data_IF_746338308764
#
_entry.id   IF_746338308764
#
_cell.length_a   1.000
_cell.length_b   1.000
_cell.length_c   1.000
_cell.angle_alpha   90.00
_cell.angle_beta   90.00
_cell.angle_gamma   90.00
#
_symmetry.space_group_name_H-M   'P 1'
#
loop_
_entity.id
_entity.type
_entity.pdbx_description
1 polymer ?
#
# COMPACT_ATOMS: atom_id res chain seq x y z
N UNK A 1 -48.72 -21.51 8.34
CA UNK A 1 -48.25 -19.96 7.68
C UNK A 1 -47.29 -19.57 8.65
N UNK A 2 -45.96 -19.78 8.60
CA UNK A 2 -44.71 -18.92 9.13
C UNK A 2 -43.31 -19.09 9.27
N UNK A 3 -43.36 -20.09 8.97
CA UNK A 3 -41.65 -20.81 9.16
C UNK A 3 -40.76 -20.18 7.62
N UNK A 4 -41.66 -20.38 6.37
CA UNK A 4 -41.37 -19.87 5.52
C UNK A 4 -40.68 -18.13 5.43
N UNK A 5 -41.17 -17.52 6.17
CA UNK A 5 -41.11 -15.99 6.26
C UNK A 5 -39.85 -15.71 7.51
N UNK A 6 -39.83 -16.55 8.70
CA UNK A 6 -38.72 -16.67 9.20
C UNK A 6 -37.38 -17.28 8.87
N UNK A 7 -37.38 -17.74 7.75
CA UNK A 7 -35.82 -18.57 6.72
C UNK A 7 -35.42 -17.42 6.11
N UNK A 8 -36.36 -16.98 5.51
CA UNK A 8 -35.87 -15.63 4.82
C UNK A 8 -35.36 -14.64 4.75
N UNK A 9 -36.13 -14.02 6.42
CA UNK A 9 -35.81 -12.76 7.23
C UNK A 9 -33.96 -13.18 7.87
N UNK A 10 -34.08 -14.83 8.31
CA UNK A 10 -32.93 -14.96 8.69
C UNK A 10 -31.95 -14.54 7.50
N UNK A 11 -31.86 -15.09 6.28
CA UNK A 11 -31.12 -15.30 5.58
C UNK A 11 -30.70 -13.90 4.32
N UNK A 12 -31.84 -13.08 4.66
CA UNK A 12 -31.56 -11.28 4.52
C UNK A 12 -30.53 -10.78 5.77
N UNK A 13 -31.20 -11.25 6.74
CA UNK A 13 -30.02 -10.77 7.68
C UNK A 13 -28.60 -10.96 7.98
N UNK A 14 -28.23 -12.50 7.43
CA UNK A 14 -27.39 -12.82 7.59
C UNK A 14 -26.07 -12.80 6.10
N UNK A 15 -26.94 -12.71 5.34
CA UNK A 15 -25.96 -11.89 3.79
C UNK A 15 -25.95 -10.00 4.24
N UNK A 16 -27.10 -9.47 5.14
CA UNK A 16 -26.27 -8.22 5.34
C UNK A 16 -25.26 -7.78 6.05
N UNK A 17 -24.80 -8.95 6.97
CA UNK A 17 -23.76 -8.84 8.09
C UNK A 17 -22.84 -9.38 7.73
N UNK A 18 -22.93 -10.73 6.34
CA UNK A 18 -21.62 -10.79 5.43
C UNK A 18 -21.28 -9.36 4.63
N UNK A 19 -22.21 -8.94 3.89
CA UNK A 19 -21.55 -7.66 3.27
C UNK A 19 -21.03 -6.83 3.86
N UNK A 20 -21.55 -6.56 4.94
CA UNK A 20 -21.10 -5.67 6.44
C UNK A 20 -19.34 -5.77 6.05
N UNK A 21 -19.18 -7.19 6.78
CA UNK A 21 -17.95 -7.74 7.10
C UNK A 21 -17.18 -7.72 5.82
N UNK A 22 -17.81 -8.22 4.58
CA UNK A 22 -16.86 -7.92 3.23
C UNK A 22 -16.29 -6.63 3.00
N UNK A 23 -17.20 -5.55 3.16
CA UNK A 23 -17.04 -4.16 3.11
C UNK A 23 -16.02 -3.79 4.02
N UNK A 24 -15.98 -4.24 5.29
CA UNK A 24 -15.26 -3.94 6.30
C UNK A 24 -13.75 -4.76 6.31
N UNK A 25 -13.62 -5.78 5.39
CA UNK A 25 -12.36 -6.34 5.27
C UNK A 25 -11.47 -6.31 4.45
N UNK A 26 -11.57 -4.68 3.23
CA UNK A 26 -10.26 -4.38 2.60
C UNK A 26 -9.28 -4.30 3.45
N UNK A 27 -8.10 -5.28 3.62
CA UNK A 27 -7.07 -5.42 4.44
C UNK A 27 -6.06 -4.31 4.31
N UNK A 28 -6.19 -3.60 4.92
CA UNK A 28 -5.10 -2.10 4.83
C UNK A 28 -4.17 -2.11 3.95
N UNK A 29 -3.31 -3.51 4.00
CA UNK A 29 -2.17 -3.55 2.90
C UNK A 29 -2.51 -4.21 1.62
N UNK A 30 -3.91 -4.16 1.57
CA UNK A 30 -4.49 -4.53 -0.08
C UNK A 30 -4.76 -3.17 -0.28
N UNK A 31 -5.21 -2.36 0.24
CA UNK A 31 -5.29 -0.84 -0.01
C UNK A 31 -4.12 -0.51 -0.60
N UNK A 32 -3.13 -0.54 -0.04
CA UNK A 32 -1.93 0.10 -0.13
C UNK A 32 -0.91 -0.54 -1.07
N UNK A 33 -1.23 -2.14 -1.93
CA UNK A 33 -0.98 -2.56 -2.56
C UNK A 33 -0.97 -1.68 -4.23
N UNK A 34 -2.26 -0.75 -3.88
CA UNK A 34 -2.75 -0.63 -4.84
C UNK A 34 -2.67 1.36 -5.08
N UNK A 35 -2.66 2.01 -3.75
CA UNK A 35 -2.62 3.23 -3.22
C UNK A 35 -1.09 3.64 -3.56
N UNK A 36 0.34 2.64 -3.09
CA UNK A 36 1.27 3.13 -3.09
C UNK A 36 1.72 3.68 -4.39
N UNK A 37 1.86 2.61 -5.49
CA UNK A 37 2.10 2.91 -6.67
C UNK A 37 1.46 4.42 -7.53
N UNK A 38 0.02 4.42 -7.15
CA UNK A 38 -0.59 5.60 -7.15
C UNK A 38 -0.10 6.86 -7.19
N UNK A 39 0.28 7.00 -5.53
CA UNK A 39 0.97 8.10 -5.34
C UNK A 39 2.80 7.91 -5.42
N UNK A 40 3.47 7.29 -5.84
CA UNK A 40 4.98 6.70 -6.56
C UNK A 40 4.81 8.08 -7.57
N UNK A 41 3.82 7.50 -8.95
CA UNK A 41 3.69 8.15 -10.35
C UNK A 41 3.02 9.80 -10.02
N UNK A 42 2.57 10.16 -8.82
CA UNK A 42 1.88 11.51 -8.53
C UNK A 42 3.37 12.32 -7.89
N UNK A 43 4.32 12.15 -6.75
CA UNK A 43 4.82 12.25 -6.44
C UNK A 43 6.08 12.27 -7.13
N UNK A 44 6.38 11.53 -8.60
CA UNK A 44 7.57 11.40 -9.56
C UNK A 44 8.00 12.79 -9.93
N UNK A 45 7.16 14.06 -9.84
CA UNK A 45 7.47 15.18 -10.95
C UNK A 45 7.71 15.97 -9.99
N UNK A 46 7.68 16.06 -8.54
CA UNK A 46 8.07 16.85 -7.46
C UNK A 46 9.80 16.72 -7.73
N UNK A 47 10.40 18.27 -6.86
CA UNK A 47 11.80 18.06 -6.25
C UNK A 47 12.18 17.50 -5.20
N UNK A 48 13.50 16.89 -5.45
CA UNK A 48 13.65 16.56 -3.69
C UNK A 48 13.49 17.03 -2.46
N UNK A 49 13.47 18.28 -2.93
CA UNK A 49 12.97 19.57 -1.07
C UNK A 49 11.65 19.46 -0.83
N UNK A 50 10.43 19.40 -1.82
CA UNK A 50 9.12 19.11 -2.07
C UNK A 50 8.58 18.25 -1.36
N UNK A 51 9.36 16.63 -1.99
CA UNK A 51 9.23 15.26 -1.42
C UNK A 51 9.64 15.50 0.14
N UNK A 52 10.96 16.14 0.54
CA UNK A 52 11.36 16.01 1.99
C UNK A 52 10.29 16.79 3.20
N UNK A 53 9.44 17.78 2.12
CA UNK A 53 8.67 18.63 3.18
C UNK A 53 7.10 17.59 3.22
N UNK A 54 6.53 16.62 2.69
CA UNK A 54 5.83 16.11 2.43
C UNK A 54 6.10 14.87 2.79
N UNK A 55 7.30 14.49 3.08
CA UNK A 55 7.24 13.39 3.89
C UNK A 55 7.54 13.68 5.58
N UNK A 56 7.83 14.83 5.93
CA UNK A 56 7.59 15.03 6.91
C UNK A 56 5.69 15.61 7.66
N UNK A 57 5.54 15.91 6.61
CA UNK A 57 4.03 15.98 6.87
C UNK A 57 3.28 15.07 6.96
N UNK A 58 3.45 13.89 6.29
CA UNK A 58 3.22 12.20 6.27
C UNK A 58 3.25 11.97 7.54
N UNK A 59 4.70 11.75 7.69
CA UNK A 59 4.62 11.35 9.35
C UNK A 59 4.12 12.07 10.57
N UNK A 60 3.97 12.98 10.38
CA UNK A 60 3.61 14.09 11.76
C UNK A 60 2.11 13.29 11.40
N UNK A 61 1.33 13.41 10.64
CA UNK A 61 -0.26 13.25 10.13
C UNK A 61 -0.55 11.72 10.57
N UNK A 62 0.07 10.58 10.29
CA UNK A 62 0.23 9.51 10.55
C UNK A 62 0.38 9.36 12.52
N UNK A 63 1.96 10.46 12.76
CA UNK A 63 1.55 10.19 14.18
C UNK A 63 0.21 10.53 15.08
N UNK A 64 -0.44 11.44 14.72
CA UNK A 64 -1.67 11.86 14.82
C UNK A 64 -2.83 11.24 15.11
N UNK A 65 -2.81 10.69 14.01
CA UNK A 65 -4.20 9.35 13.29
C UNK A 65 -4.12 8.53 13.23
N UNK A 66 -2.89 7.48 13.64
CA UNK A 66 -2.41 6.44 13.23
C UNK A 66 -3.29 5.62 13.79
N UNK A 67 -3.94 5.99 14.67
CA UNK A 67 -4.98 5.04 15.71
C UNK A 67 -6.20 4.78 14.83
N UNK A 68 -6.59 6.03 14.28
CA UNK A 68 -8.22 6.02 13.33
C UNK A 68 -7.45 5.14 11.88
N UNK A 69 -6.85 4.61 12.35
CA UNK A 69 -6.45 3.46 10.87
C UNK A 69 -6.47 2.48 11.59
N UNK A 70 -6.47 2.02 12.72
CA UNK A 70 -6.54 0.52 13.55
C UNK A 70 -8.15 0.71 14.31
N UNK A 71 -8.53 1.76 14.50
CA UNK A 71 -9.90 1.62 14.93
C UNK A 71 -10.68 2.51 13.98
N UNK A 72 -10.59 2.46 12.85
CA UNK A 72 -11.70 3.36 12.11
C UNK A 72 -12.28 4.50 12.29
N UNK A 73 -11.45 5.27 13.04
CA UNK A 73 -11.98 6.72 13.07
C UNK A 73 -12.21 7.94 12.26
N UNK A 74 -12.79 8.80 12.35
CA UNK A 74 -13.13 9.89 11.73
C UNK A 74 -11.65 9.99 10.58
N UNK A 75 -10.95 10.15 11.23
CA UNK A 75 -9.40 10.92 10.62
C UNK A 75 -8.86 9.41 9.61
N UNK A 76 -9.23 8.35 9.50
CA UNK A 76 -8.80 7.40 9.40
C UNK A 76 -8.80 7.44 7.64
N UNK A 77 -9.22 7.65 6.79
CA UNK A 77 -8.95 8.57 5.51
C UNK A 77 -7.63 9.40 5.43
N UNK A 78 -7.74 10.02 6.17
CA UNK A 78 -6.64 11.54 6.23
C UNK A 78 -5.18 10.33 5.86
N UNK A 79 -5.34 9.61 7.23
CA UNK A 79 -4.51 8.83 7.99
C UNK A 79 -3.77 7.69 6.74
N UNK A 80 -4.83 7.20 5.95
CA UNK A 80 -4.80 6.38 4.90
C UNK A 80 -3.63 7.43 3.70
N UNK A 81 -4.36 8.07 3.35
CA UNK A 81 -3.86 8.57 1.94
C UNK A 81 -2.20 9.15 2.74
N UNK A 82 -2.21 10.06 3.99
CA UNK A 82 -0.64 10.16 4.45
C UNK A 82 0.23 9.12 4.40
N UNK A 83 -0.24 7.59 4.73
CA UNK A 83 0.56 6.53 5.06
C UNK A 83 1.16 5.93 3.59
N UNK A 84 -0.32 6.22 2.43
CA UNK A 84 0.25 5.73 1.34
C UNK A 84 1.57 6.35 0.26
N UNK A 85 1.06 8.21 0.69
CA UNK A 85 2.17 9.22 0.31
C UNK A 85 3.50 8.82 0.64
N UNK A 86 3.34 8.85 2.45
CA UNK A 86 4.93 8.96 3.43
C UNK A 86 5.36 7.12 2.08
N UNK A 87 4.63 6.35 2.12
CA UNK A 87 5.48 5.27 1.55
C UNK A 87 6.06 5.65 0.10
N UNK A 88 5.11 6.39 -0.56
CA UNK A 88 5.58 6.49 -1.92
C UNK A 88 6.62 7.03 -1.67
N UNK A 89 6.77 7.92 -0.81
CA UNK A 89 7.89 9.07 -0.98
C UNK A 89 9.54 8.20 -0.37
N UNK A 90 9.05 6.93 0.63
CA UNK A 90 10.61 6.62 1.24
C UNK A 90 10.61 5.53 -0.03
N UNK A 91 10.13 5.24 -0.90
CA UNK A 91 10.37 4.22 -1.84
C UNK A 91 11.30 4.88 -3.24
N UNK A 92 11.85 6.58 -3.04
CA UNK A 92 12.64 7.25 -3.47
C UNK A 92 14.04 7.28 -2.89
N UNK A 93 14.32 6.75 -1.60
CA UNK A 93 15.29 6.20 -0.55
C UNK A 93 15.94 5.18 -1.62
N UNK A 94 17.27 5.02 -1.20
CA UNK A 94 18.12 3.97 -1.84
C UNK A 94 17.60 2.27 -1.17
N UNK A 95 17.56 1.67 -1.52
CA UNK A 95 16.94 0.07 -1.33
C UNK A 95 15.28 0.54 -1.22
N UNK A 96 14.84 1.51 -1.66
CA UNK A 96 13.24 1.55 -1.37
C UNK A 96 12.63 1.13 -0.13
N UNK A 97 11.04 0.81 -0.24
CA UNK A 97 10.63 0.62 1.16
C UNK A 97 9.86 -0.58 1.53
N UNK A 98 9.82 -1.36 2.47
CA UNK A 98 9.43 -2.23 3.24
C UNK A 98 8.06 -1.81 3.96
N UNK A 99 6.66 -2.37 3.84
CA UNK A 99 6.19 -2.13 5.10
C UNK A 99 5.13 -3.59 4.93
N UNK A 100 4.29 -4.07 6.37
CA UNK A 100 3.41 -4.92 5.90
C UNK A 100 3.51 -6.09 4.81
N UNK A 101 4.46 -6.84 4.93
CA UNK A 101 4.73 -7.92 4.16
C UNK A 101 4.89 -7.35 2.14
N UNK A 102 4.63 -6.10 2.21
CA UNK A 102 4.84 -5.34 0.78
C UNK A 102 6.16 -4.69 0.63
N UNK A 103 6.60 -4.65 -0.18
CA UNK A 103 7.96 -3.46 -0.81
C UNK A 103 7.96 -2.85 -2.29
N UNK A 104 8.10 -1.78 -2.38
CA UNK A 104 8.31 -0.67 -2.86
C UNK A 104 9.85 0.11 -3.54
N UNK A 105 9.85 0.72 -4.82
CA UNK A 105 11.09 1.09 -5.26
C UNK A 105 11.15 1.88 -6.40
N UNK A 106 11.69 3.28 -6.41
CA UNK A 106 11.67 3.97 -7.47
C UNK A 106 13.06 3.70 -8.76
N UNK A 107 12.95 3.25 -9.76
CA UNK A 107 13.96 2.67 -10.37
C UNK A 107 14.42 1.13 -10.99
N UNK A 108 15.00 1.63 -12.21
CA UNK A 108 15.22 -0.05 -12.53
C UNK A 108 16.30 -0.66 -12.31
N UNK A 109 17.79 0.05 -11.50
CA UNK A 109 18.94 -0.09 -11.12
C UNK A 109 18.69 -1.03 -10.18
N UNK A 110 17.79 -1.72 -9.25
CA UNK A 110 17.92 -2.31 -8.03
C UNK A 110 16.86 -3.38 -8.56
N UNK A 111 17.73 -4.34 -9.28
CA UNK A 111 17.83 -6.22 -9.16
C UNK A 111 17.24 -6.22 -7.61
N UNK A 112 15.71 -7.04 -8.12
CA UNK A 112 15.46 -7.33 -6.60
C UNK A 112 16.22 -7.92 -5.75
N UNK A 113 16.68 -7.09 -4.83
CA UNK A 113 17.12 -7.53 -3.25
C UNK A 113 16.93 -7.14 -1.95
N UNK A 114 15.71 -7.98 -1.39
CA UNK A 114 15.63 -8.33 -0.05
C UNK A 114 16.96 -9.68 -0.01
N UNK A 115 17.35 -8.87 0.63
CA UNK A 115 19.07 -9.54 0.99
C UNK A 115 19.73 -10.16 0.15
N UNK A 116 21.19 -9.44 -0.03
CA UNK A 116 22.42 -10.42 -0.38
C UNK A 116 23.75 -9.11 -0.63
N UNK A 117 24.59 -9.51 0.42
CA UNK A 117 25.43 -9.88 0.21
C UNK A 117 25.45 -10.18 -1.21
N UNK A 118 26.27 -10.40 -2.12
CA UNK A 118 26.00 -10.60 -3.86
C UNK A 118 25.87 -12.25 -3.77
N UNK A 119 24.84 -13.07 -4.38
CA UNK A 119 25.20 -14.15 -4.77
C UNK A 119 24.06 -15.24 -4.04
N UNK A 120 22.74 -15.29 -3.51
CA UNK A 120 21.02 -15.67 -3.69
C UNK A 120 20.41 -14.97 -4.37
N UNK A 121 18.97 -15.05 -4.06
CA UNK A 121 17.89 -14.60 -4.54
C UNK A 121 17.11 -13.87 -3.26
N UNK A 122 16.20 -13.13 -3.47
CA UNK A 122 15.80 -12.26 -2.31
C UNK A 122 14.44 -12.71 -1.87
N UNK A 123 14.56 -14.48 -2.11
CA UNK A 123 12.98 -14.64 -1.49
C UNK A 123 13.33 -15.99 -0.82
N UNK A 124 12.32 -15.78 0.40
CA UNK A 124 12.41 -17.17 1.49
C UNK A 124 11.72 -18.11 0.73
N UNK A 125 11.98 -19.38 0.43
CA UNK A 125 11.62 -20.38 -0.35
C UNK A 125 10.06 -20.85 -0.11
N UNK A 126 9.42 -20.29 0.55
CA UNK A 126 7.94 -20.87 1.61
C UNK A 126 6.93 -19.98 1.14
N UNK A 127 6.82 -18.80 -0.56
CA UNK A 127 6.14 -18.23 -1.31
C UNK A 127 5.21 -17.32 -0.13
N UNK A 128 5.87 -16.31 0.54
CA UNK A 128 5.10 -15.09 1.28
C UNK A 128 4.89 -13.65 0.81
N UNK A 129 6.27 -13.51 -0.57
CA UNK A 129 6.40 -11.94 -0.30
C UNK A 129 6.10 -11.56 -1.62
N UNK A 130 5.20 -10.46 -2.22
CA UNK A 130 5.37 -10.23 -3.38
C UNK A 130 5.54 -8.82 -3.96
N UNK A 131 6.99 -8.78 -4.11
CA UNK A 131 7.37 -7.72 -5.08
C UNK A 131 6.55 -6.64 -6.19
N UNK A 132 6.66 -5.61 -6.00
CA UNK A 132 5.80 -4.87 -6.72
C UNK A 132 6.62 -3.95 -7.57
N UNK A 133 7.50 -4.35 -8.54
CA UNK A 133 8.15 -2.65 -9.33
C UNK A 133 7.27 -2.44 -10.46
N UNK A 134 7.04 -1.26 -10.25
CA UNK A 134 6.24 -0.81 -11.44
C UNK A 134 6.74 -0.47 -12.93
N UNK A 135 6.13 -0.79 -13.49
CA UNK A 135 6.29 -0.76 -15.14
C UNK A 135 7.37 0.30 -15.25
N UNK A 136 9.01 -0.32 -15.90
CA UNK A 136 9.70 0.52 -17.24
C UNK A 136 8.89 1.07 -17.91
N UNK A 137 9.41 2.18 -17.81
CA UNK A 137 8.68 3.35 -18.84
C UNK A 137 9.94 3.24 -19.56
N UNK A 138 10.70 2.09 -20.88
CA UNK A 138 11.89 2.41 -21.69
C UNK A 138 12.58 3.59 -21.43
N UNK A 139 14.19 3.37 -21.30
CA UNK A 139 14.88 4.84 -21.32
C UNK A 139 15.06 4.88 -22.96
N UNK A 140 14.84 5.96 -23.23
CA UNK A 140 14.60 6.62 -24.67
C UNK A 140 16.00 6.51 -25.02
N UNK A 141 16.40 5.64 -25.87
CA UNK A 141 17.58 5.25 -26.30
C UNK A 141 18.33 6.61 -26.84
N UNK A 142 19.74 6.30 -26.34
CA UNK A 142 20.30 7.10 -27.15
C UNK A 142 20.67 7.17 -28.92
N UNK A 143 20.33 8.23 -29.92
CA UNK A 143 20.58 7.80 -30.76
C UNK A 143 21.23 8.60 -30.76
N UNK A 144 22.48 8.49 -32.40
CA UNK A 144 23.49 9.23 -32.11
C UNK A 144 23.37 11.01 -33.06
#
# INVERSE_FOLDING_TARGET
>A
MNDYYQFVETLRSERARLEETLANDVPLVESLRFAVPIHIEYVSRWDERVRQGHTREAATTIGIYGDALQFRGKNAALAFNSLARGLALLAYQPGGVAFAGLYWCVGSGHHGIATERAGEPPYSPDHQNIAYCGYDTPAKDDAP
#
